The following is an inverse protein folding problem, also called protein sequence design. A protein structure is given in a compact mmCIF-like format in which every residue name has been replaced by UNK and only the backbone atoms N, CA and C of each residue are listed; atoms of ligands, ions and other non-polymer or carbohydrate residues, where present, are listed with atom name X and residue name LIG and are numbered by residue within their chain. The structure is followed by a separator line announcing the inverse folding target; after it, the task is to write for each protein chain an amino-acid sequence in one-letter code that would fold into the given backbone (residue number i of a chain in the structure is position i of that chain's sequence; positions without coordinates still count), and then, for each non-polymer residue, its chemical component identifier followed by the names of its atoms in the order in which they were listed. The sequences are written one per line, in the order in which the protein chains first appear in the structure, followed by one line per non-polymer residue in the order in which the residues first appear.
data_IF_017912534696
#
_entry.id   IF_017912534696
#
_cell.length_a   1.000
_cell.length_b   1.000
_cell.length_c   1.000
_cell.angle_alpha   90.00
_cell.angle_beta   90.00
_cell.angle_gamma   90.00
#
_symmetry.space_group_name_H-M   'P 1'
#
loop_
_entity.id
_entity.type
_entity.pdbx_description
1 polymer ?
#
# COMPACT_ATOMS: atom_id res chain seq x y z
N UNK A 1 -29.69 4.46 9.62
CA UNK A 1 -29.16 3.47 9.49
C UNK A 1 -27.71 3.22 8.36
N UNK A 2 -26.71 3.35 8.67
CA UNK A 2 -25.49 4.25 8.33
C UNK A 2 -24.39 4.16 9.29
N UNK A 3 -23.52 3.08 8.84
CA UNK A 3 -22.50 2.91 9.58
C UNK A 3 -21.58 3.04 8.36
N UNK A 4 -20.92 4.30 8.02
CA UNK A 4 -19.51 5.47 7.67
C UNK A 4 -18.98 4.94 8.98
N UNK A 5 -17.36 4.54 8.64
CA UNK A 5 -15.86 4.81 9.66
C UNK A 5 -15.52 3.65 10.15
N UNK A 6 -14.77 2.67 8.97
CA UNK A 6 -13.78 1.89 9.80
C UNK A 6 -13.00 2.04 9.14
N UNK A 7 -12.62 2.85 8.11
CA UNK A 7 -11.46 2.88 7.45
C UNK A 7 -11.40 4.38 7.90
N UNK A 8 -10.60 4.91 9.03
CA UNK A 8 -9.74 6.07 9.54
C UNK A 8 -8.36 4.81 9.61
N UNK A 9 -6.84 5.08 8.63
CA UNK A 9 -6.59 7.01 8.65
C UNK A 9 -6.14 6.85 7.39
N UNK A 10 -6.66 7.52 6.73
CA UNK A 10 -6.11 8.64 5.27
C UNK A 10 -4.45 7.82 4.47
N UNK A 11 -4.80 7.06 3.80
CA UNK A 11 -3.98 6.77 2.72
C UNK A 11 -4.32 5.86 1.29
N UNK A 12 -5.79 5.20 1.58
CA UNK A 12 -6.29 4.80 0.49
C UNK A 12 -6.42 5.47 -0.49
N UNK A 13 -7.29 6.58 -0.05
CA UNK A 13 -7.73 7.80 -1.30
C UNK A 13 -6.43 8.52 -2.37
N UNK A 14 -4.87 8.43 -1.40
CA UNK A 14 -4.33 8.89 -2.56
C UNK A 14 -3.22 8.02 -3.17
N UNK A 15 -3.39 6.58 -3.01
CA UNK A 15 -3.44 5.48 -4.00
C UNK A 15 -4.12 5.38 -5.35
N UNK A 16 -5.25 5.80 -5.00
CA UNK A 16 -5.95 5.55 -6.65
C UNK A 16 -5.98 7.25 -7.31
N UNK A 17 -5.69 8.25 -6.47
CA UNK A 17 -6.30 9.82 -7.02
C UNK A 17 -5.21 10.29 -7.86
N UNK A 18 -3.77 9.42 -7.53
CA UNK A 18 -2.14 10.11 -8.23
C UNK A 18 -2.54 9.88 -10.12
N UNK A 19 -3.45 9.16 -9.86
CA UNK A 19 -3.22 8.34 -11.57
C UNK A 19 -4.15 8.73 -12.60
N UNK A 20 -4.83 10.03 -12.61
CA UNK A 20 -5.84 10.66 -13.65
C UNK A 20 -5.91 12.53 -13.13
N UNK A 21 -4.92 13.35 -14.32
CA UNK A 21 -5.52 14.66 -13.79
C UNK A 21 -6.89 14.58 -14.90
N UNK A 22 -7.92 14.74 -14.98
CA UNK A 22 -9.03 15.29 -15.52
C UNK A 22 -10.14 15.17 -13.61
N UNK A 23 -10.92 16.58 -13.94
CA UNK A 23 -11.64 16.86 -13.46
C UNK A 23 -12.73 16.07 -13.03
N UNK A 24 -13.23 15.18 -11.80
CA UNK A 24 -14.32 14.77 -11.91
C UNK A 24 -15.51 16.02 -11.22
N UNK A 25 -16.24 16.49 -11.81
CA UNK A 25 -16.68 17.06 -10.28
C UNK A 25 -17.61 17.01 -9.40
N UNK A 26 -17.79 17.54 -7.93
CA UNK A 26 -17.61 17.33 -6.85
C UNK A 26 -19.56 17.22 -6.50
N UNK A 27 -20.25 16.19 -6.38
CA UNK A 27 -21.33 16.12 -6.10
C UNK A 27 -22.16 17.13 -4.72
N UNK A 28 -22.38 17.98 -5.14
CA UNK A 28 -23.46 18.77 -4.22
C UNK A 28 -23.94 18.24 -3.33
N UNK A 29 -23.88 18.43 -2.07
CA UNK A 29 -25.21 17.88 -0.96
C UNK A 29 -24.36 16.76 0.25
N UNK A 30 -23.96 17.44 0.75
CA UNK A 30 -22.87 16.82 2.36
C UNK A 30 -23.71 17.32 3.88
N UNK A 31 -24.73 16.79 4.35
CA UNK A 31 -25.22 17.87 5.15
C UNK A 31 -23.85 17.27 6.76
N UNK A 32 -23.68 18.22 7.58
CA UNK A 32 -22.91 18.09 8.40
C UNK A 32 -23.08 16.97 9.80
N UNK A 33 -22.33 16.66 10.14
CA UNK A 33 -22.41 15.37 10.88
C UNK A 33 -22.22 15.92 12.40
N UNK A 34 -23.13 16.29 13.29
CA UNK A 34 -22.87 16.33 14.59
C UNK A 34 -23.53 15.51 15.88
N UNK A 35 -23.10 14.40 16.67
CA UNK A 35 -23.56 13.14 17.54
C UNK A 35 -23.09 12.24 17.39
N UNK A 36 -23.10 11.50 18.33
CA UNK A 36 -22.91 10.99 19.70
C UNK A 36 -21.76 9.71 19.84
N UNK A 37 -21.28 10.09 21.24
CA UNK A 37 -20.50 8.58 21.92
C UNK A 37 -21.76 7.39 22.11
N UNK A 38 -21.15 6.34 21.08
CA UNK A 38 -22.16 5.14 21.14
C UNK A 38 -21.01 3.95 21.88
N UNK A 39 -21.01 3.63 22.97
CA UNK A 39 -19.78 2.54 23.41
C UNK A 39 -20.04 1.50 22.68
N UNK A 40 -18.35 1.08 22.69
CA UNK A 40 -18.21 0.02 21.34
C UNK A 40 -17.73 -1.47 21.99
N UNK A 41 -18.84 -2.37 21.54
CA UNK A 41 -18.23 -3.69 21.97
C UNK A 41 -16.75 -3.92 21.25
N UNK A 42 -16.74 -5.35 22.34
CA UNK A 42 -14.96 -5.70 22.24
C UNK A 42 -14.28 -5.56 20.59
N UNK A 43 -12.99 -5.17 20.24
CA UNK A 43 -12.37 -5.65 19.11
C UNK A 43 -12.29 -6.93 19.20
N UNK A 44 -12.32 -7.56 18.13
CA UNK A 44 -11.91 -9.08 17.57
C UNK A 44 -10.60 -8.86 17.18
N UNK A 45 -9.68 -9.82 17.47
CA UNK A 45 -8.30 -10.05 16.96
C UNK A 45 -8.20 -9.57 15.71
N UNK A 46 -7.17 -8.31 15.72
CA UNK A 46 -7.20 -8.17 14.09
C UNK A 46 -6.33 -8.58 12.99
N UNK A 47 -5.26 -9.48 13.53
CA UNK A 47 -4.27 -10.48 12.90
C UNK A 47 -4.46 -11.31 11.65
N UNK A 48 -4.68 -11.38 10.34
CA UNK A 48 -4.98 -12.76 10.06
C UNK A 48 -4.08 -13.24 9.37
N UNK A 49 -2.70 -13.38 10.19
CA UNK A 49 -1.38 -13.90 10.39
C UNK A 49 -0.39 -13.55 11.67
N UNK A 50 0.19 -14.76 12.24
CA UNK A 50 0.67 -14.59 13.16
C UNK A 50 2.31 -14.91 12.98
N UNK A 51 2.91 -14.12 13.98
CA UNK A 51 4.43 -13.64 13.16
C UNK A 51 5.72 -14.89 13.12
N UNK A 52 4.81 -16.07 13.51
CA UNK A 52 5.22 -16.80 13.80
C UNK A 52 4.96 -17.87 12.14
N UNK A 53 4.32 -17.69 11.45
CA UNK A 53 3.75 -17.98 10.26
C UNK A 53 4.88 -17.47 9.20
N UNK A 54 5.61 -16.38 9.41
CA UNK A 54 6.63 -15.45 8.50
C UNK A 54 7.45 -15.63 8.60
N UNK A 55 8.30 -16.69 8.16
CA UNK A 55 10.12 -16.76 8.50
C UNK A 55 10.49 -16.42 7.11
N UNK A 56 11.03 -14.73 7.30
CA UNK A 56 11.54 -13.88 6.13
C UNK A 56 12.85 -14.33 5.84
N UNK A 57 13.28 -15.11 6.65
CA UNK A 57 15.30 -15.56 6.76
C UNK A 57 14.94 -17.10 5.41
N UNK A 58 13.83 -17.24 5.07
CA UNK A 58 13.82 -18.68 4.08
C UNK A 58 13.92 -17.56 2.45
N UNK A 59 12.93 -16.77 2.88
CA UNK A 59 12.25 -16.01 1.34
C UNK A 59 13.05 -15.09 0.74
N UNK A 60 13.45 -13.80 1.40
CA UNK A 60 14.13 -12.86 1.55
C UNK A 60 15.78 -12.97 1.23
N UNK A 61 16.32 -12.73 0.27
CA UNK A 61 17.71 -12.44 0.26
C UNK A 61 18.45 -12.15 1.29
N UNK A 62 19.31 -12.43 2.18
CA UNK A 62 20.10 -11.22 3.20
C UNK A 62 20.36 -10.27 2.90
N UNK A 63 20.19 -8.57 3.85
CA UNK A 63 20.50 -7.68 3.49
C UNK A 63 21.95 -7.34 2.55
N UNK A 64 21.79 -6.62 1.46
CA UNK A 64 23.10 -6.37 0.63
C UNK A 64 24.09 -6.40 1.65
N UNK A 65 25.19 -6.42 1.34
CA UNK A 65 26.75 -6.17 1.46
C UNK A 65 26.96 -4.92 1.31
N UNK A 66 28.03 -4.27 1.94
CA UNK A 66 29.14 -2.90 1.61
C UNK A 66 29.02 -2.85 0.19
N UNK A 67 29.63 -3.51 -0.52
CA UNK A 67 29.74 -3.31 -1.97
C UNK A 67 28.34 -3.26 -2.73
N UNK A 68 27.47 -4.18 -2.40
CA UNK A 68 26.17 -3.88 -2.96
C UNK A 68 25.60 -2.64 -2.73
N UNK A 69 25.39 -2.31 -1.43
CA UNK A 69 24.92 -0.49 -0.81
C UNK A 69 25.40 0.43 -1.50
N UNK A 70 27.03 0.12 -1.72
CA UNK A 70 27.64 1.38 -2.63
C UNK A 70 27.46 1.65 -4.20
N UNK A 71 26.98 0.43 -4.88
CA UNK A 71 26.53 0.11 -5.83
C UNK A 71 25.26 1.28 -6.17
N UNK A 72 24.53 0.71 -5.21
CA UNK A 72 22.90 1.32 -4.81
C UNK A 72 22.99 2.72 -4.63
N UNK A 73 23.89 3.07 -3.95
CA UNK A 73 24.24 4.56 -3.85
C UNK A 73 24.50 5.57 -5.14
N UNK A 74 25.60 4.89 -5.67
CA UNK A 74 25.77 5.49 -6.85
C UNK A 74 24.24 5.78 -7.81
N UNK A 75 23.66 4.39 -7.77
CA UNK A 75 22.72 4.57 -9.02
C UNK A 75 21.56 5.53 -8.29
N UNK A 76 21.25 5.55 -6.72
CA UNK A 76 19.86 6.64 -6.32
C UNK A 76 20.70 7.62 -6.45
N UNK A 77 21.96 7.96 -6.47
CA UNK A 77 22.39 9.76 -7.06
C UNK A 77 21.71 9.59 -8.51
N UNK A 78 22.35 8.85 -9.08
CA UNK A 78 21.74 8.82 -11.09
C UNK A 78 20.54 9.29 -10.75
N UNK A 79 19.65 8.48 -9.95
CA UNK A 79 18.02 8.52 -10.17
C UNK A 79 17.71 10.29 -9.53
N UNK A 80 17.99 10.74 -8.81
CA UNK A 80 18.23 11.68 -7.94
C UNK A 80 18.39 12.72 -8.96
N UNK A 81 19.98 12.97 -9.52
CA UNK A 81 19.92 13.68 -10.38
C UNK A 81 19.35 14.12 -11.59
N UNK A 82 18.57 12.69 -12.14
CA UNK A 82 17.76 12.63 -13.31
C UNK A 82 16.32 13.01 -13.32
N UNK A 83 15.57 13.42 -11.64
CA UNK A 83 14.40 13.13 -11.57
C UNK A 83 13.79 14.34 -12.30
N UNK A 84 12.85 14.62 -12.41
CA UNK A 84 11.91 15.86 -12.85
C UNK A 84 11.10 16.36 -11.75
N UNK A 85 10.73 17.84 -11.62
CA UNK A 85 10.14 18.24 -10.26
C UNK A 85 9.02 17.75 -10.14
N UNK A 86 8.04 17.24 -11.40
CA UNK A 86 7.17 16.09 -10.78
C UNK A 86 7.18 14.80 -10.18
N UNK A 87 8.65 14.28 -10.69
CA UNK A 87 8.93 12.84 -9.61
C UNK A 87 9.36 13.29 -8.10
N UNK A 88 9.85 14.48 -7.84
CA UNK A 88 10.63 14.58 -7.10
C UNK A 88 9.62 15.33 -5.96
N UNK A 89 7.94 16.03 -6.56
CA UNK A 89 6.91 16.37 -5.87
C UNK A 89 6.19 14.92 -5.36
N UNK A 90 6.04 14.21 -6.24
CA UNK A 90 5.38 12.45 -6.08
C UNK A 90 6.28 11.79 -5.20
N UNK A 91 7.64 11.75 -5.13
CA UNK A 91 8.30 11.13 -4.23
C UNK A 91 7.74 11.60 -2.45
N UNK A 92 8.01 13.13 -2.31
CA UNK A 92 7.78 14.08 -1.35
C UNK A 92 6.52 13.25 -0.83
N UNK A 93 5.32 13.27 -1.38
CA UNK A 93 3.85 12.91 -1.38
C UNK A 93 3.80 11.78 -0.93
N UNK A 94 4.34 11.08 -1.19
CA UNK A 94 4.73 9.57 -1.08
C UNK A 94 5.38 9.25 0.28
N UNK A 95 6.78 9.91 0.58
CA UNK A 95 7.12 9.71 2.11
C UNK A 95 6.06 9.78 3.40
N UNK A 96 5.40 10.65 3.53
CA UNK A 96 4.86 11.20 4.73
C UNK A 96 3.91 10.08 5.40
N UNK A 97 4.10 8.41 4.60
CA UNK A 97 3.51 7.32 5.49
C UNK A 97 4.83 7.33 6.13
N UNK A 98 4.43 7.04 7.82
CA UNK A 98 5.61 6.45 9.09
C UNK A 98 4.78 4.62 8.66
N UNK A 99 6.31 3.90 8.63
CA UNK A 99 6.29 2.81 8.86
C UNK A 99 7.77 2.38 9.62
N UNK A 100 7.74 2.50 10.93
CA UNK A 100 8.47 2.32 11.74
C UNK A 100 9.73 0.83 11.71
N UNK A 101 11.05 0.98 10.66
CA UNK A 101 11.65 -0.24 10.94
C UNK A 101 13.07 -0.10 10.13
N UNK A 102 13.81 -0.66 10.18
CA UNK A 102 14.93 -0.64 9.32
C UNK A 102 15.00 -0.37 8.30
N UNK A 103 15.72 -0.40 7.11
CA UNK A 103 15.62 0.07 5.64
C UNK A 103 15.45 -1.57 4.82
N UNK A 104 15.87 -2.46 5.38
CA UNK A 104 15.83 -3.58 4.48
C UNK A 104 14.84 -4.65 5.27
N UNK A 105 14.18 -5.67 4.88
CA UNK A 105 13.46 -4.90 3.70
C UNK A 105 12.29 -3.58 3.83
N UNK A 106 11.76 -2.81 2.61
CA UNK A 106 10.97 -1.82 2.69
C UNK A 106 9.29 -2.02 3.53
N UNK A 107 9.36 -1.78 4.24
CA UNK A 107 8.12 -1.72 5.25
C UNK A 107 7.24 -1.16 3.93
N UNK A 108 7.41 -0.17 3.76
CA UNK A 108 6.24 0.80 3.25
C UNK A 108 6.05 0.19 1.23
N UNK A 109 7.43 -0.66 0.75
CA UNK A 109 7.25 -1.23 -0.18
C UNK A 109 5.93 -2.14 -0.02
N UNK A 110 6.73 -3.10 0.81
CA UNK A 110 5.31 -4.08 1.41
C UNK A 110 4.10 -3.76 1.69
N UNK A 111 3.70 -3.06 2.20
CA UNK A 111 2.38 -2.03 2.34
C UNK A 111 2.05 -2.27 0.91
N UNK A 112 2.81 -1.41 0.20
CA UNK A 112 2.15 -0.80 -1.37
C UNK A 112 1.92 -2.09 -2.25
N UNK A 113 2.57 -2.86 -2.51
CA UNK A 113 2.33 -4.13 -2.75
C UNK A 113 1.29 -4.98 -2.69
N UNK A 114 1.14 -5.24 -1.07
CA UNK A 114 0.57 -6.35 -0.64
C UNK A 114 -1.04 -5.17 -1.02
N UNK A 115 -1.31 -4.13 -0.82
CA UNK A 115 -2.25 -3.10 -1.03
C UNK A 115 -2.84 -3.42 -2.68
N UNK A 116 -1.41 -3.05 -3.47
CA UNK A 116 -1.28 -3.50 -4.71
C UNK A 116 -2.51 -4.79 -5.09
N UNK A 117 -1.41 -5.52 -4.69
CA UNK A 117 -2.43 -7.04 -4.77
C UNK A 117 -3.85 -6.89 -4.69
N UNK A 118 -3.98 -7.06 -3.38
CA UNK A 118 -5.98 -7.08 -2.57
C UNK A 118 -6.51 -6.25 -3.72
N UNK A 119 -6.21 -5.10 -3.90
CA UNK A 119 -7.05 -4.11 -5.04
C UNK A 119 -7.10 -5.04 -6.11
N UNK A 120 -5.70 -5.27 -6.86
CA UNK A 120 -5.92 -6.25 -8.05
C UNK A 120 -6.44 -7.05 -8.03
N UNK A 121 -7.19 -8.02 -7.38
CA UNK A 121 -7.93 -8.83 -6.74
C UNK A 121 -9.43 -8.71 -6.62
N UNK A 122 -9.57 -7.60 -5.98
CA UNK A 122 -10.79 -6.84 -5.91
C UNK A 122 -11.58 -5.95 -7.29
N UNK A 123 -10.61 -5.59 -8.12
CA UNK A 123 -10.96 -4.66 -8.99
C UNK A 123 -10.24 -5.27 -10.20
N UNK A 124 -10.37 -6.42 -10.88
CA UNK A 124 -9.19 -6.83 -12.05
C UNK A 124 -9.50 -6.09 -13.52
N UNK A 125 -10.60 -5.59 -13.61
CA UNK A 125 -10.97 -4.16 -14.73
C UNK A 125 -9.25 -3.23 -14.60
N UNK A 126 -8.91 -3.04 -13.21
CA UNK A 126 -7.57 -2.30 -13.17
C UNK A 126 -6.41 -2.70 -12.10
N UNK A 127 -5.92 -3.69 -12.72
CA UNK A 127 -4.79 -4.22 -12.43
C UNK A 127 -3.61 -3.53 -12.56
N UNK A 128 -3.87 -3.28 -13.86
CA UNK A 128 -2.20 -2.69 -14.95
C UNK A 128 -1.78 -1.34 -13.93
N UNK A 129 -3.29 -0.37 -13.60
CA UNK A 129 -2.82 0.67 -13.20
C UNK A 129 -2.84 0.49 -11.73
N UNK A 130 -3.54 -0.20 -11.24
CA UNK A 130 -2.90 -0.83 -9.47
C UNK A 130 -1.39 -1.23 -9.36
N UNK A 131 -1.11 -2.01 -10.32
CA UNK A 131 0.29 -2.55 -10.11
C UNK A 131 1.32 -1.23 -10.24
N UNK A 132 1.18 -0.56 -11.33
CA UNK A 132 2.02 0.69 -11.85
C UNK A 132 1.77 1.81 -10.62
N UNK A 133 0.92 2.21 -9.97
CA UNK A 133 0.82 2.80 -8.70
C UNK A 133 1.35 1.85 -7.69
N UNK A 134 1.84 0.92 -7.26
CA UNK A 134 1.80 0.29 -6.70
C UNK A 134 3.68 -0.05 -6.56
N UNK A 135 4.64 0.33 -7.45
CA UNK A 135 5.62 -0.19 -8.19
C UNK A 135 6.32 1.55 -8.57
N UNK A 136 5.45 2.72 -8.49
CA UNK A 136 5.59 4.28 -8.46
C UNK A 136 6.10 4.77 -7.48
N UNK A 137 5.23 3.86 -6.39
CA UNK A 137 4.96 4.43 -4.74
C UNK A 137 6.54 3.26 -4.04
N UNK A 138 6.87 2.78 -4.54
CA UNK A 138 8.14 1.67 -4.18
C UNK A 138 9.40 2.64 -4.71
N UNK A 139 9.42 2.79 -6.17
CA UNK A 139 10.32 3.79 -6.34
C UNK A 139 10.68 5.18 -5.94
N UNK A 140 9.39 5.41 -5.72
CA UNK A 140 9.36 7.26 -5.13
C UNK A 140 10.38 7.11 -3.66
N UNK A 141 10.47 6.20 -3.03
CA UNK A 141 11.32 5.75 -1.90
C UNK A 141 12.42 5.95 -2.00
N UNK A 142 13.21 5.46 -3.66
CA UNK A 142 14.56 5.47 -3.92
C UNK A 142 14.81 7.13 -4.43
N UNK A 143 13.69 7.44 -5.45
CA UNK A 143 14.12 9.18 -5.56
C UNK A 143 13.86 9.58 -4.37
N UNK A 144 13.10 9.33 -2.83
CA UNK A 144 13.41 10.36 -2.00
C UNK A 144 14.65 9.89 -1.30
N UNK A 145 15.11 9.27 -1.67
CA UNK A 145 16.28 9.02 -0.82
C UNK A 145 16.25 7.80 0.67
N UNK A 146 15.54 7.11 0.86
CA UNK A 146 14.89 6.79 2.06
C UNK A 146 14.85 5.12 2.28
N UNK A 147 14.94 4.70 0.88
CA UNK A 147 15.29 3.20 0.58
C UNK A 147 16.07 2.84 -0.51
N UNK A 148 17.06 1.72 -0.48
CA UNK A 148 17.82 1.14 -1.62
C UNK A 148 17.07 0.62 -2.50
N UNK A 149 17.03 0.38 -3.90
CA UNK A 149 16.49 -0.66 -5.14
C UNK A 149 16.09 -2.33 -4.38
N UNK A 150 17.40 -2.45 -3.55
CA UNK A 150 16.82 -4.05 -2.97
C UNK A 150 15.66 -4.54 -1.89
N UNK A 151 15.82 -3.17 -1.30
CA UNK A 151 15.14 -3.27 -0.15
C UNK A 151 13.09 -3.45 -1.08
N UNK A 152 13.33 -2.09 -1.51
CA UNK A 152 11.69 -2.38 -2.83
C UNK A 152 11.82 -3.75 -3.47
N UNK A 153 12.53 -4.09 -3.76
CA UNK A 153 12.26 -5.78 -4.21
C UNK A 153 12.00 -6.80 -3.08
N UNK A 154 12.90 -6.81 -2.21
CA UNK A 154 12.28 -7.77 -0.70
C UNK A 154 11.40 -7.35 -0.68
N UNK A 155 10.66 -5.77 -0.50
CA UNK A 155 9.34 -5.61 0.19
C UNK A 155 8.13 -6.50 -1.07
N UNK A 156 8.75 -6.22 -1.90
CA UNK A 156 7.48 -6.66 -3.14
C UNK A 156 7.78 -8.01 -2.59
N UNK A 157 8.76 -8.75 -2.60
CA UNK A 157 8.97 -10.34 -2.12
C UNK A 157 7.79 -10.68 -1.16
N UNK A 158 8.24 -10.07 -0.02
CA UNK A 158 7.37 -10.01 1.15
C UNK A 158 5.56 -9.89 1.35
N UNK A 159 5.29 -8.59 0.71
CA UNK A 159 4.47 -8.68 0.34
C UNK A 159 2.98 -9.55 -0.82
N UNK A 160 4.30 -10.42 -1.40
CA UNK A 160 3.84 -11.41 -2.50
C UNK A 160 3.46 -12.27 -1.78
N UNK A 161 4.62 -13.06 -0.54
CA UNK A 161 4.32 -14.22 0.62
C UNK A 161 3.19 -13.83 1.65
N UNK A 162 3.16 -12.74 1.91
CA UNK A 162 1.50 -12.08 2.59
C UNK A 162 0.77 -12.78 2.15
N UNK A 163 0.32 -12.12 0.87
CA UNK A 163 -0.51 -12.11 -0.03
C UNK A 163 -0.90 -13.31 -0.15
N UNK A 164 -0.01 -14.37 -0.23
CA UNK A 164 -0.28 -16.08 -0.44
C UNK A 164 -0.83 -16.35 0.73
N UNK A 165 -0.24 -16.12 1.62
CA UNK A 165 -0.07 -16.45 2.96
C UNK A 165 -1.67 -16.47 4.01
N UNK A 166 -1.82 -14.83 4.12
CA UNK A 166 -3.51 -14.79 4.18
C UNK A 166 -4.49 -15.31 3.71
N UNK A 167 -4.70 -15.75 2.35
CA UNK A 167 -5.51 -16.26 1.68
C UNK A 167 -6.06 -17.61 2.16
N UNK A 168 -5.53 -18.66 3.47
CA UNK A 168 -5.70 -19.21 4.18
C UNK A 168 -6.42 -18.69 5.27
N UNK A 169 -6.58 -17.67 5.45
CA UNK A 169 -7.16 -17.28 6.88
C UNK A 169 -8.65 -16.77 6.44
N UNK A 170 -10.29 -17.76 6.76
CA UNK A 170 -11.96 -17.53 6.80
C UNK A 170 -12.23 -16.66 7.52
N UNK A 171 -11.08 -15.86 8.43
CA UNK A 171 -11.31 -14.22 8.42
C UNK A 171 -11.22 -13.33 7.46
N UNK A 172 -10.12 -13.59 6.81
CA UNK A 172 -9.42 -12.56 6.03
C UNK A 172 -10.41 -12.70 4.50
N UNK A 173 -11.30 -14.19 4.11
CA UNK A 173 -11.85 -14.41 3.34
C UNK A 173 -13.35 -13.50 3.40
N UNK A 174 -13.42 -13.62 4.30
CA UNK A 174 -14.91 -13.16 4.68
C UNK A 174 -14.94 -11.30 4.48
N UNK A 175 -13.62 -11.11 5.50
CA UNK A 175 -13.59 -9.21 5.69
C UNK A 175 -13.45 -9.03 3.93
N UNK A 176 -12.67 -9.91 3.34
CA UNK A 176 -12.06 -9.53 1.30
C UNK A 176 -13.50 -9.39 0.38
N UNK A 177 -14.51 -10.51 0.91
CA UNK A 177 -15.73 -10.39 -0.07
C UNK A 177 -16.55 -9.22 0.61
N UNK A 178 -16.47 -8.88 1.62
CA UNK A 178 -17.63 -7.78 2.12
C UNK A 178 -16.75 -6.14 1.67
N UNK A 179 -15.18 -6.32 1.63
CA UNK A 179 -14.41 -5.46 1.27
C UNK A 179 -14.65 -5.02 -0.62
N UNK A 180 -14.63 -6.16 -1.61
CA UNK A 180 -14.64 -6.24 -2.58
C UNK A 180 -16.49 -5.92 -2.90
N UNK A 181 -17.33 -6.46 -2.25
CA UNK A 181 -18.12 -5.54 -2.28
C UNK A 181 -18.65 -4.25 -2.75
N UNK A 182 -18.18 -3.96 -1.25
CA UNK A 182 -18.58 -2.23 -1.42
C UNK A 182 -17.44 -1.33 -1.75
N UNK A 183 -16.26 -1.98 -2.41
CA UNK A 183 -15.62 -1.28 -3.61
C UNK A 183 -15.96 -0.96 -4.91
N UNK A 184 -16.52 -2.39 -5.41
CA UNK A 184 -17.43 -2.11 -6.51
C UNK A 184 -18.39 -1.49 -6.62
N UNK A 185 -19.19 -1.90 -5.46
CA UNK A 185 -20.35 -0.60 -5.69
C UNK A 185 -19.99 0.79 -5.43
N UNK A 186 -19.34 1.38 -5.11
CA UNK A 186 -18.84 2.54 -5.00
C UNK A 186 -18.48 3.16 -6.46
N UNK A 187 -17.52 2.11 -6.82
CA UNK A 187 -16.97 2.55 -8.75
C UNK A 187 -18.25 2.01 -9.55
N UNK A 188 -19.49 2.06 -9.20
CA UNK A 188 -20.54 1.79 -10.04
C UNK A 188 -20.46 -0.07 -11.00
N UNK A 189 -19.55 -0.50 -10.45
CA UNK A 189 -19.20 -2.17 -10.83
C UNK A 189 -20.07 -3.32 -10.23
N UNK A 190 -20.31 -3.97 -11.34
CA UNK A 190 -20.81 -5.31 -11.01
C UNK A 190 -20.29 -5.68 -10.32
N UNK A 191 -20.68 -6.32 -9.08
CA UNK A 191 -20.91 -7.10 -7.83
C UNK A 191 -19.84 -8.58 -8.39
#
# INVERSE_FOLDING_TARGET
MRITRKLCWLSLVTFLFTACTTQVPSPTGVPPLVGEKTVVSPARDKTYLDAGQIDTTRFLAPPPDEAVTRREIEQMLVLQQQRTPVQAERSIADLEQSVSSGSYPSGHSTFAYLAGIVLAEMVPEKRAQIFARASEFGENRVLGGVHYPSDIEAGRRLATMIAVLIQGNPAYQGDFAAAREELRAWLGLDR
#
